data_IF_062577932138
#
_entry.id   IF_062577932138
#
_cell.length_a   1.000
_cell.length_b   1.000
_cell.length_c   1.000
_cell.angle_alpha   90.00
_cell.angle_beta   90.00
_cell.angle_gamma   90.00
#
_symmetry.space_group_name_H-M   'P 1'
#
loop_
_entity.id
_entity.type
_entity.pdbx_description
1 polymer ?
#
# COMPACT_ATOMS: atom_id res chain seq x y z
N UNK A 1 -32.31 32.07 -23.71
CA UNK A 1 -31.81 31.61 -24.93
C UNK A 1 -29.90 31.29 -24.29
N UNK A 2 -29.69 30.39 -23.57
CA UNK A 2 -28.13 30.11 -22.83
C UNK A 2 -27.24 29.42 -24.85
N UNK A 3 -25.85 30.29 -25.12
CA UNK A 3 -25.29 29.82 -25.78
C UNK A 3 -24.59 28.84 -24.81
N UNK A 4 -24.95 27.34 -25.62
CA UNK A 4 -24.00 26.12 -25.21
C UNK A 4 -22.56 26.75 -26.43
N UNK A 5 -21.64 27.41 -25.58
CA UNK A 5 -20.39 27.35 -26.39
C UNK A 5 -20.09 26.28 -27.04
N UNK A 6 -19.95 25.61 -28.42
CA UNK A 6 -19.58 24.14 -28.93
C UNK A 6 -18.36 23.83 -28.70
N UNK A 7 -18.30 23.26 -27.26
CA UNK A 7 -17.30 22.88 -27.14
C UNK A 7 -16.83 21.76 -28.45
N UNK A 8 -15.45 21.57 -28.61
CA UNK A 8 -15.07 20.65 -29.28
C UNK A 8 -15.13 19.25 -28.99
N UNK A 9 -15.59 18.59 -29.90
CA UNK A 9 -15.36 16.68 -29.62
C UNK A 9 -14.54 16.54 -29.10
N UNK A 10 -13.21 16.54 -29.45
CA UNK A 10 -11.86 16.73 -28.73
C UNK A 10 -11.50 16.84 -27.11
N UNK A 11 -12.09 18.40 -26.87
CA UNK A 11 -12.58 18.84 -25.83
C UNK A 11 -13.46 17.99 -24.63
N UNK A 12 -14.77 17.41 -25.37
CA UNK A 12 -15.42 16.72 -24.70
C UNK A 12 -14.22 15.51 -24.28
N UNK A 13 -13.76 14.70 -25.40
CA UNK A 13 -12.95 13.38 -25.04
C UNK A 13 -12.05 13.78 -24.33
N UNK A 14 -10.88 14.81 -24.09
CA UNK A 14 -10.40 15.10 -22.80
C UNK A 14 -10.84 15.51 -21.77
N UNK A 15 -11.62 16.16 -21.66
CA UNK A 15 -12.75 15.93 -20.56
C UNK A 15 -13.06 14.86 -19.45
N UNK A 16 -13.58 14.15 -20.49
CA UNK A 16 -13.92 12.39 -20.45
C UNK A 16 -12.39 11.38 -20.05
N UNK A 17 -11.47 11.64 -20.52
CA UNK A 17 -9.72 11.15 -20.33
C UNK A 17 -9.34 11.93 -19.04
N UNK A 18 -9.52 12.74 -18.32
CA UNK A 18 -9.12 13.54 -17.40
C UNK A 18 -10.33 12.84 -15.94
N UNK A 19 -11.90 12.82 -16.72
CA UNK A 19 -12.71 12.45 -15.61
C UNK A 19 -12.20 10.94 -15.19
N UNK A 20 -11.66 10.00 -16.09
CA UNK A 20 -11.74 8.95 -15.75
C UNK A 20 -10.45 8.59 -15.50
N UNK A 21 -9.09 9.04 -15.45
CA UNK A 21 -7.74 8.93 -14.50
C UNK A 21 -7.82 9.67 -13.46
N UNK A 22 -8.89 10.64 -12.85
CA UNK A 22 -9.59 10.66 -11.96
C UNK A 22 -9.82 10.48 -10.77
N UNK A 23 -10.27 9.32 -11.77
CA UNK A 23 -11.55 8.60 -10.86
C UNK A 23 -11.14 7.02 -10.40
N UNK A 24 -11.33 7.34 -9.38
CA UNK A 24 -10.11 6.05 -8.39
C UNK A 24 -10.69 5.01 -7.60
N UNK A 25 -12.55 5.59 -6.99
CA UNK A 25 -13.35 4.45 -6.23
C UNK A 25 -14.07 3.54 -7.06
N UNK A 26 -13.72 3.89 -8.59
CA UNK A 26 -14.49 3.06 -9.48
C UNK A 26 -15.75 2.86 -9.45
N UNK A 27 -15.98 3.57 -8.75
CA UNK A 27 -17.88 4.46 -8.59
C UNK A 27 -18.07 5.07 -9.98
N UNK A 28 -19.33 5.00 -10.67
CA UNK A 28 -19.81 5.83 -11.82
C UNK A 28 -18.98 5.42 -12.84
N UNK A 29 -18.07 4.34 -13.27
CA UNK A 29 -17.17 4.01 -14.29
C UNK A 29 -18.51 3.44 -15.47
N UNK A 30 -19.58 3.46 -15.05
CA UNK A 30 -20.58 3.20 -15.89
C UNK A 30 -21.12 4.31 -16.59
N UNK A 31 -21.01 5.43 -16.14
CA UNK A 31 -21.50 6.91 -16.37
C UNK A 31 -20.33 7.14 -16.96
N UNK A 32 -19.20 7.12 -16.71
CA UNK A 32 -18.01 7.35 -17.82
C UNK A 32 -18.15 6.59 -18.90
N UNK A 33 -18.00 5.47 -18.93
CA UNK A 33 -18.16 4.41 -20.06
C UNK A 33 -19.42 5.01 -21.19
N UNK A 34 -20.38 5.79 -20.83
CA UNK A 34 -21.88 6.01 -21.34
C UNK A 34 -21.01 7.74 -22.33
N UNK A 35 -20.71 8.45 -21.31
CA UNK A 35 -19.79 9.71 -21.94
C UNK A 35 -18.98 9.49 -23.36
N UNK A 36 -18.09 8.48 -23.13
CA UNK A 36 -17.25 7.16 -24.31
C UNK A 36 -18.30 6.66 -25.42
N UNK A 37 -19.61 5.95 -24.85
CA UNK A 37 -19.89 5.95 -26.00
C UNK A 37 -20.91 7.14 -26.58
N UNK A 38 -21.12 8.25 -26.28
CA UNK A 38 -21.54 9.62 -26.55
C UNK A 38 -20.69 10.19 -27.41
N UNK A 39 -19.57 10.50 -27.06
CA UNK A 39 -18.49 11.05 -27.97
C UNK A 39 -18.30 10.20 -29.06
N UNK A 40 -18.06 8.68 -28.65
CA UNK A 40 -17.72 8.06 -29.90
C UNK A 40 -19.07 8.29 -31.10
N UNK A 41 -20.09 7.87 -30.86
CA UNK A 41 -21.27 7.94 -32.04
C UNK A 41 -21.21 9.53 -32.91
N UNK A 42 -21.15 10.73 -31.65
CA UNK A 42 -20.86 11.86 -32.22
C UNK A 42 -20.43 11.93 -33.33
N UNK A 43 -18.74 11.67 -33.10
CA UNK A 43 -17.76 11.50 -34.03
C UNK A 43 -17.68 10.29 -35.20
N UNK A 44 -17.92 9.00 -34.87
CA UNK A 44 -18.51 8.72 -36.00
C UNK A 44 -19.58 9.26 -37.07
N UNK A 45 -20.90 9.89 -36.55
CA UNK A 45 -21.36 10.74 -37.25
C UNK A 45 -20.68 12.37 -38.11
N UNK A 46 -20.06 13.15 -37.31
CA UNK A 46 -18.91 13.87 -37.85
C UNK A 46 -18.04 13.34 -39.24
N UNK A 47 -17.85 11.95 -39.00
CA UNK A 47 -16.46 11.57 -39.99
C UNK A 47 -14.95 11.58 -39.24
N UNK A 48 -15.24 12.00 -37.58
CA UNK A 48 -13.54 12.36 -36.70
C UNK A 48 -13.63 10.45 -36.50
N UNK A 49 -12.78 10.14 -37.61
CA UNK A 49 -12.31 8.78 -36.85
C UNK A 49 -11.33 8.66 -35.85
N UNK A 50 -10.37 9.70 -35.66
CA UNK A 50 -9.26 9.26 -34.47
C UNK A 50 -10.31 9.74 -33.44
N UNK A 51 -11.21 10.52 -32.90
CA UNK A 51 -11.81 10.54 -31.71
C UNK A 51 -12.98 9.61 -31.91
N UNK A 52 -13.21 8.99 -32.83
CA UNK A 52 -14.15 7.66 -32.67
C UNK A 52 -13.18 6.71 -31.99
N UNK A 53 -12.25 5.57 -32.75
CA UNK A 53 -11.47 5.32 -32.14
C UNK A 53 -11.15 5.09 -31.04
N UNK A 54 -10.27 5.99 -30.23
CA UNK A 54 -9.97 6.98 -29.04
C UNK A 54 -11.23 6.01 -27.93
N UNK A 55 -12.33 7.01 -28.22
CA UNK A 55 -14.06 6.74 -27.54
C UNK A 55 -14.20 5.76 -26.77
N UNK A 56 -14.44 5.05 -28.78
CA UNK A 56 -14.09 3.61 -28.14
C UNK A 56 -13.33 2.58 -27.94
N UNK A 57 -12.19 2.96 -28.20
CA UNK A 57 -11.01 1.92 -27.42
C UNK A 57 -11.01 2.22 -25.54
N UNK A 58 -11.13 3.89 -25.27
CA UNK A 58 -11.66 3.70 -23.92
C UNK A 58 -12.51 3.30 -23.12
N UNK A 59 -13.91 2.57 -23.91
CA UNK A 59 -15.04 2.55 -23.10
C UNK A 59 -14.78 0.92 -22.75
N UNK A 60 -13.89 0.75 -23.39
CA UNK A 60 -13.82 -1.10 -22.77
C UNK A 60 -12.34 -1.13 -22.17
N UNK A 61 -11.76 0.12 -21.09
CA UNK A 61 -11.33 -0.54 -20.10
C UNK A 61 -11.48 -0.42 -18.72
N UNK A 62 -10.95 -0.87 -18.36
CA UNK A 62 -10.90 -1.25 -16.90
C UNK A 62 -9.74 -1.57 -15.66
N UNK A 63 -9.45 -0.81 -14.95
CA UNK A 63 -7.71 -0.86 -14.03
C UNK A 63 -7.45 -2.71 -13.98
N UNK A 64 -8.09 -3.32 -13.69
CA UNK A 64 -7.65 -4.15 -12.79
C UNK A 64 -8.78 -5.41 -13.79
N UNK A 65 -8.41 -6.14 -14.74
CA UNK A 65 -9.09 -6.69 -15.69
C UNK A 65 -9.31 -8.35 -14.66
N UNK A 66 -9.07 -8.20 -14.00
CA UNK A 66 -9.96 -9.72 -12.91
C UNK A 66 -11.09 -9.94 -12.72
N UNK A 67 -11.76 -8.92 -13.75
CA UNK A 67 -13.65 -9.69 -13.75
C UNK A 67 -14.10 -8.97 -14.89
N UNK A 68 -13.60 -8.99 -16.39
CA UNK A 68 -14.33 -9.09 -17.73
C UNK A 68 -13.97 -10.03 -18.95
N UNK A 69 -14.54 -10.33 -19.65
CA UNK A 69 -14.67 -11.17 -20.90
C UNK A 69 -13.97 -10.75 -21.73
N UNK A 70 -12.80 -11.70 -22.32
CA UNK A 70 -12.18 -11.30 -23.79
C UNK A 70 -13.14 -11.17 -24.53
N UNK A 71 -14.49 -11.22 -24.42
CA UNK A 71 -15.57 -10.81 -25.94
C UNK A 71 -15.83 -9.22 -25.83
N UNK A 72 -15.49 -8.17 -24.85
CA UNK A 72 -15.66 -7.14 -24.88
C UNK A 72 -14.52 -6.56 -25.91
N UNK A 73 -13.26 -6.88 -25.41
CA UNK A 73 -12.07 -6.86 -26.51
C UNK A 73 -12.59 -6.88 -27.99
N UNK A 74 -12.84 -8.22 -28.22
CA UNK A 74 -13.07 -8.73 -29.22
C UNK A 74 -14.03 -8.25 -30.22
N UNK A 75 -14.95 -7.78 -29.57
CA UNK A 75 -16.04 -7.17 -30.24
C UNK A 75 -15.70 -5.63 -30.89
N UNK A 76 -14.53 -4.88 -29.87
CA UNK A 76 -13.55 -3.58 -30.00
C UNK A 76 -13.25 -4.11 -31.79
N UNK A 77 -12.70 -5.09 -31.31
CA UNK A 77 -11.34 -5.73 -32.37
C UNK A 77 -12.14 -5.91 -33.86
N UNK A 78 -13.63 -6.42 -33.81
CA UNK A 78 -14.50 -6.40 -34.89
C UNK A 78 -14.95 -5.17 -35.71
N UNK A 79 -15.21 -4.17 -34.61
CA UNK A 79 -15.78 -3.09 -35.12
C UNK A 79 -14.25 -2.33 -35.74
N UNK A 80 -13.14 -2.34 -35.30
CA UNK A 80 -12.15 -2.03 -36.30
C UNK A 80 -11.86 -2.66 -37.70
N UNK A 81 -11.97 -3.83 -37.43
CA UNK A 81 -11.59 -4.55 -38.99
C UNK A 81 -12.69 -4.74 -39.80
N UNK A 82 -13.66 -4.40 -39.22
CA UNK A 82 -14.82 -3.99 -40.39
C UNK A 82 -14.91 -2.48 -41.30
N UNK A 83 -14.29 -1.87 -40.63
CA UNK A 83 -13.69 -0.30 -41.32
C UNK A 83 -13.22 -0.33 -42.99
N UNK A 84 -13.93 0.90 -43.84
CA UNK A 84 -13.13 0.58 -44.89
C UNK A 84 -11.85 0.68 -44.99
N UNK A 85 -11.09 0.19 -46.08
CA UNK A 85 -9.46 0.42 -46.15
C UNK A 85 -8.77 2.00 -45.89
N UNK A 86 -9.71 2.69 -46.86
CA UNK A 86 -9.69 4.20 -46.79
C UNK A 86 -9.78 5.11 -45.35
N UNK A 87 -11.19 4.29 -44.77
CA UNK A 87 -11.02 5.20 -43.08
C UNK A 87 -9.81 4.23 -42.71
N UNK A 88 -9.27 3.18 -42.37
CA UNK A 88 -8.60 2.19 -41.47
C UNK A 88 -6.78 3.07 -41.24
N UNK A 89 -6.50 3.73 -42.53
CA UNK A 89 -5.47 4.01 -43.03
C UNK A 89 -5.27 5.23 -42.27
N UNK A 90 -6.83 5.98 -42.03
CA UNK A 90 -6.48 7.25 -41.50
C UNK A 90 -6.41 6.97 -39.78
N UNK A 91 -6.45 5.75 -39.33
CA UNK A 91 -6.21 5.52 -38.09
C UNK A 91 -5.28 4.42 -37.69
N UNK A 92 -4.89 4.37 -38.55
CA UNK A 92 -3.71 3.46 -38.52
C UNK A 92 -2.48 3.57 -38.07
N UNK A 93 -1.91 4.75 -37.98
CA UNK A 93 -0.91 5.39 -37.10
C UNK A 93 -1.29 4.98 -35.40
N UNK A 94 -2.66 5.94 -35.22
CA UNK A 94 -3.02 5.53 -33.79
C UNK A 94 -3.09 3.86 -33.36
N UNK A 95 -3.58 3.17 -33.92
CA UNK A 95 -3.70 1.89 -33.81
C UNK A 95 -2.22 1.14 -33.63
N UNK A 96 -1.16 1.53 -34.50
CA UNK A 96 -0.08 0.73 -34.02
C UNK A 96 0.91 1.71 -32.59
N UNK A 97 -0.04 2.81 -31.99
CA UNK A 97 0.90 3.44 -31.23
C UNK A 97 0.98 2.34 -29.79
N UNK A 98 0.34 1.64 -29.79
CA UNK A 98 0.62 0.12 -29.32
C UNK A 98 1.72 -0.57 -29.40
N UNK A 99 1.66 -1.27 -30.26
CA UNK A 99 3.28 -1.70 -31.01
C UNK A 99 4.61 -0.84 -30.95
N UNK A 100 4.20 0.64 -31.01
CA UNK A 100 5.41 1.53 -30.60
C UNK A 100 5.65 1.66 -28.74
N UNK A 101 4.73 1.53 -27.84
CA UNK A 101 5.30 1.38 -26.94
C UNK A 101 5.41 0.00 -26.84
N UNK A 102 5.26 -1.02 -26.96
CA UNK A 102 6.06 -2.17 -26.95
C UNK A 102 7.69 -1.93 -27.72
N UNK A 103 7.86 -1.16 -28.49
CA UNK A 103 9.20 -1.11 -28.97
C UNK A 103 10.01 -0.10 -27.38
N UNK A 104 9.27 0.85 -27.23
CA UNK A 104 9.69 1.63 -25.92
C UNK A 104 10.12 0.95 -24.57
N UNK A 105 9.41 -0.12 -24.60
CA UNK A 105 9.44 -1.24 -23.49
C UNK A 105 10.86 -2.03 -24.05
N UNK A 106 11.49 -2.54 -24.84
CA UNK A 106 12.35 -3.26 -24.94
C UNK A 106 13.91 -2.53 -24.56
N UNK A 107 13.62 -0.99 -25.35
CA UNK A 107 14.91 -0.01 -24.17
C UNK A 107 14.86 0.23 -23.01
N UNK A 108 13.37 0.15 -22.47
CA UNK A 108 13.57 0.70 -21.20
C UNK A 108 14.07 -1.12 -20.75
N UNK A 109 13.68 -2.27 -20.77
CA UNK A 109 14.50 -3.43 -20.46
C UNK A 109 15.88 -3.43 -19.98
N UNK A 110 16.25 -3.34 -21.80
CA UNK A 110 17.75 -3.08 -21.90
C UNK A 110 18.43 -2.02 -20.83
N UNK A 111 17.43 -1.07 -20.52
CA UNK A 111 18.10 -0.12 -19.68
C UNK A 111 18.43 -0.96 -18.09
N UNK A 112 17.37 -1.71 -17.82
CA UNK A 112 16.93 -1.94 -16.63
C UNK A 112 18.46 -2.84 -16.31
N UNK A 113 18.34 -3.90 -17.55
CA UNK A 113 19.58 -5.19 -17.26
C UNK A 113 20.80 -4.36 -17.01
N UNK A 114 21.13 -3.15 -17.78
CA UNK A 114 22.56 -2.68 -17.57
C UNK A 114 22.96 -1.80 -16.42
N UNK A 115 21.75 -0.88 -15.19
CA UNK A 115 22.00 -0.78 -14.45
C UNK A 115 21.98 -1.87 -13.01
N UNK A 116 21.74 -2.86 -13.45
CA UNK A 116 21.69 -4.37 -12.37
C UNK A 116 22.86 -4.58 -12.79
N UNK A 117 23.25 -4.81 -13.95
CA UNK A 117 24.35 -5.55 -14.07
C UNK A 117 25.68 -4.67 -13.48
N UNK A 118 25.96 -3.26 -13.15
CA UNK A 118 26.67 -2.34 -12.53
C UNK A 118 26.00 -2.45 -11.02
N UNK A 119 25.11 -2.39 -10.74
CA UNK A 119 25.18 -3.11 -8.85
C UNK A 119 26.03 -4.07 -8.60
N UNK A 120 26.01 -5.26 -9.53
CA UNK A 120 26.36 -7.16 -9.32
C UNK A 120 28.01 -6.43 -9.14
N UNK A 121 28.54 -6.00 -10.17
CA UNK A 121 29.88 -5.37 -10.57
C UNK A 121 29.71 -4.51 -9.40
N UNK A 122 29.44 -3.26 -8.53
CA UNK A 122 29.61 -3.09 -7.18
C UNK A 122 29.59 -3.52 -5.69
N UNK A 123 28.67 -4.72 -6.07
CA UNK A 123 28.66 -5.45 -4.82
C UNK A 123 29.45 -6.85 -4.63
N UNK A 124 30.07 -7.45 -5.73
CA UNK A 124 30.68 -8.35 -5.37
C UNK A 124 32.53 -7.56 -6.19
N UNK A 125 33.10 -6.80 -5.03
CA UNK A 125 34.63 -6.38 -5.87
C UNK A 125 35.38 -7.26 -5.74
N UNK A 126 34.97 -8.70 -5.68
CA UNK A 126 36.19 -10.13 -5.32
C UNK A 126 35.85 -11.22 -6.12
N UNK A 127 35.01 -11.31 -6.72
CA UNK A 127 34.82 -12.18 -7.95
C UNK A 127 35.31 -11.93 -9.58
N UNK A 128 36.65 -12.24 -9.79
CA UNK A 128 36.60 -13.00 -10.80
C UNK A 128 35.96 -13.93 -11.77
N UNK A 129 35.01 -14.00 -12.87
CA UNK A 129 34.07 -14.44 -13.34
C UNK A 129 34.92 -14.52 -15.28
N UNK A 130 35.22 -15.34 -15.62
CA UNK A 130 35.70 -15.50 -17.09
C UNK A 130 35.22 -14.70 -18.03
N UNK A 131 35.88 -13.73 -18.54
CA UNK A 131 35.60 -13.28 -19.90
C UNK A 131 34.59 -14.00 -20.94
N UNK A 132 33.48 -13.24 -20.65
CA UNK A 132 32.73 -13.38 -22.17
C UNK A 132 33.20 -11.77 -22.98
N UNK A 133 33.08 -12.54 -24.27
CA UNK A 133 34.29 -11.88 -24.82
C UNK A 133 32.99 -10.35 -25.08
N UNK A 134 34.01 -9.50 -25.08
CA UNK A 134 33.22 -8.29 -25.38
C UNK A 134 33.54 -7.43 -27.07
N UNK A 135 33.38 -7.96 -27.73
CA UNK A 135 32.49 -7.55 -28.88
C UNK A 135 31.33 -7.17 -29.62
N UNK A 136 31.01 -6.58 -28.82
CA UNK A 136 29.83 -5.70 -30.14
C UNK A 136 28.68 -4.90 -28.82
N UNK A 137 29.03 -3.99 -29.28
CA UNK A 137 27.57 -3.02 -28.75
C UNK A 137 28.29 -1.76 -27.34
N UNK A 138 29.42 -1.61 -27.28
CA UNK A 138 29.99 -1.07 -26.22
C UNK A 138 30.97 0.02 -26.31
N UNK A 139 30.37 1.46 -27.31
CA UNK A 139 31.39 2.25 -27.35
C UNK A 139 31.79 3.41 -25.70
N UNK A 140 32.61 2.31 -25.10
CA UNK A 140 33.28 3.19 -23.99
C UNK A 140 32.94 5.18 -23.77
N UNK A 141 31.96 5.48 -24.14
CA UNK A 141 31.89 7.53 -23.94
C UNK A 141 30.29 7.57 -23.57
N UNK A 142 30.51 8.30 -22.44
CA UNK A 142 28.64 8.75 -22.32
C UNK A 142 28.79 8.64 -20.28
N UNK A 143 29.89 9.29 -19.71
CA UNK A 143 29.40 9.20 -18.14
C UNK A 143 27.82 9.84 -17.97
N UNK A 144 27.14 10.79 -18.51
CA UNK A 144 26.05 11.12 -18.76
C UNK A 144 25.19 10.38 -19.39
N UNK A 145 24.18 10.50 -18.27
CA UNK A 145 22.35 10.05 -18.23
C UNK A 145 21.67 8.96 -18.22
N UNK A 146 22.27 8.00 -18.33
CA UNK A 146 21.65 6.43 -18.23
C UNK A 146 19.99 6.64 -17.70
N UNK A 147 20.03 6.88 -16.56
CA UNK A 147 18.93 7.56 -15.52
C UNK A 147 18.23 8.22 -16.48
N UNK A 148 18.81 9.58 -16.68
CA UNK A 148 17.52 10.92 -17.29
C UNK A 148 16.94 10.18 -18.39
N UNK A 149 17.83 8.80 -19.39
CA UNK A 149 17.65 8.71 -20.50
C UNK A 149 16.32 7.84 -20.34
N UNK A 150 16.69 7.11 -19.66
CA UNK A 150 14.72 6.56 -19.18
C UNK A 150 13.74 7.28 -18.36
N UNK A 151 14.20 8.32 -17.65
CA UNK A 151 13.19 9.43 -17.27
C UNK A 151 12.87 10.02 -18.71
N UNK A 152 13.43 10.39 -19.31
CA UNK A 152 13.19 11.13 -20.94
C UNK A 152 12.11 10.22 -21.10
N UNK A 153 12.29 8.85 -21.83
CA UNK A 153 11.78 7.52 -22.29
C UNK A 153 10.09 7.79 -21.31
N UNK A 154 10.62 7.79 -20.12
CA UNK A 154 9.09 7.53 -19.69
C UNK A 154 7.96 8.99 -19.90
N UNK A 155 8.97 9.67 -19.43
CA UNK A 155 8.01 11.41 -19.70
C UNK A 155 8.01 11.47 -21.23
N UNK A 156 8.34 11.63 -22.15
CA UNK A 156 7.77 10.87 -23.66
C UNK A 156 6.94 10.01 -23.43
N UNK A 157 6.69 9.27 -23.41
CA UNK A 157 6.01 7.73 -23.29
C UNK A 157 4.49 8.96 -22.98
N UNK A 158 4.39 8.95 -21.15
CA UNK A 158 3.63 9.70 -20.85
C UNK A 158 3.18 10.94 -21.57
N UNK A 159 3.79 11.59 -22.02
CA UNK A 159 2.66 12.93 -22.36
C UNK A 159 2.47 12.50 -24.08
N UNK A 160 3.36 11.42 -24.97
CA UNK A 160 2.57 10.78 -25.83
C UNK A 160 0.91 10.53 -25.59
N UNK A 161 0.81 9.53 -24.06
CA UNK A 161 -0.06 8.83 -23.87
C UNK A 161 -1.30 9.85 -23.75
N UNK A 162 -1.19 10.91 -22.93
CA UNK A 162 -2.11 12.22 -22.21
C UNK A 162 -2.16 12.74 -23.16
N UNK A 163 -1.42 13.25 -24.46
CA UNK A 163 -1.59 13.68 -25.75
C UNK A 163 -2.26 13.05 -26.70
N UNK A 164 -2.88 11.60 -26.17
CA UNK A 164 -3.94 10.80 -27.41
C UNK A 164 -5.16 10.58 -26.32
N UNK A 165 -5.25 10.87 -25.39
CA UNK A 165 -6.16 10.34 -24.33
C UNK A 165 -6.39 8.71 -24.17
N UNK A 166 -4.82 8.63 -24.40
CA UNK A 166 -4.59 7.08 -24.11
C UNK A 166 -5.19 6.64 -22.95
N UNK A 167 -5.89 5.95 -22.34
CA UNK A 167 -5.84 5.43 -20.77
C UNK A 167 -5.08 4.07 -20.64
N UNK A 168 -4.24 3.87 -19.49
CA UNK A 168 -3.48 2.91 -19.14
C UNK A 168 -3.90 2.96 -17.75
N UNK A 169 -3.84 1.25 -17.59
CA UNK A 169 -3.49 0.11 -18.18
C UNK A 169 -4.53 -0.38 -19.09
N UNK A 170 -4.35 -0.45 -20.25
CA UNK A 170 -5.25 -1.33 -21.31
C UNK A 170 -5.34 -2.60 -21.52
N UNK A 171 -4.22 -3.16 -20.79
CA UNK A 171 -3.62 -4.69 -20.73
C UNK A 171 -2.70 -4.75 -19.24
N UNK A 172 -2.66 -5.62 -18.78
CA UNK A 172 -1.64 -5.83 -17.68
C UNK A 172 -0.22 -5.86 -18.47
N UNK A 173 0.14 -6.19 -19.84
CA UNK A 173 1.27 -6.09 -20.30
C UNK A 173 1.27 -4.47 -20.30
N UNK A 174 0.96 -3.68 -20.96
CA UNK A 174 0.89 -2.30 -20.46
C UNK A 174 1.37 -1.54 -19.23
N UNK A 175 0.67 -2.14 -18.19
CA UNK A 175 0.80 -1.81 -16.66
C UNK A 175 2.12 -2.38 -16.27
N UNK A 176 2.86 -3.61 -17.36
CA UNK A 176 4.36 -4.32 -16.94
C UNK A 176 5.22 -3.28 -17.63
N UNK A 177 4.72 -2.54 -18.50
CA UNK A 177 5.70 -1.56 -19.26
C UNK A 177 5.82 -0.04 -17.99
N UNK A 178 5.25 0.12 -17.53
CA UNK A 178 5.54 1.79 -16.44
C UNK A 178 5.70 0.78 -15.23
N UNK A 179 5.29 0.03 -14.75
CA UNK A 179 6.10 -0.92 -13.50
C UNK A 179 7.35 -0.72 -13.99
N UNK A 180 8.10 -1.00 -14.61
CA UNK A 180 9.40 -1.86 -15.15
C UNK A 180 10.02 -0.52 -15.44
N UNK A 181 9.56 0.51 -16.21
CA UNK A 181 10.39 2.10 -16.43
C UNK A 181 10.46 2.90 -14.81
N UNK A 182 9.69 2.62 -14.33
CA UNK A 182 9.47 2.62 -12.75
C UNK A 182 10.39 2.15 -11.75
N UNK A 183 10.70 1.22 -11.68
CA UNK A 183 11.42 0.53 -11.11
C UNK A 183 12.51 0.61 -11.49
N UNK A 184 13.45 0.77 -12.63
CA UNK A 184 14.43 1.46 -13.55
C UNK A 184 15.07 2.72 -12.20
N UNK A 185 14.18 3.33 -12.46
CA UNK A 185 14.32 5.04 -12.03
C UNK A 185 14.30 4.93 -10.38
N UNK A 186 13.72 3.61 -9.43
CA UNK A 186 13.83 3.52 -8.04
C UNK A 186 15.57 2.32 -8.07
N UNK A 187 15.72 2.04 -9.13
CA UNK A 187 16.79 1.30 -9.00
C UNK A 187 18.21 2.33 -9.19
N UNK A 188 18.31 3.10 -10.14
CA UNK A 188 18.65 4.65 -10.61
C UNK A 188 19.16 5.42 -8.83
N UNK A 189 17.82 5.39 -8.70
CA UNK A 189 17.50 6.55 -7.14
C UNK A 189 18.21 5.50 -5.91
N UNK A 190 18.37 4.63 -6.05
CA UNK A 190 19.20 3.90 -4.69
C UNK A 190 20.53 3.65 -4.79
N UNK A 191 21.16 3.92 -6.32
CA UNK A 191 22.94 4.28 -6.45
C UNK A 191 23.01 5.71 -6.00
N UNK A 192 21.89 6.63 -5.95
CA UNK A 192 22.36 8.42 -5.63
C UNK A 192 22.44 8.80 -7.00
N UNK A 193 22.32 7.63 -8.24
CA UNK A 193 22.85 8.22 -9.54
C UNK A 193 21.44 8.87 -10.03
N UNK A 194 20.58 9.64 -9.45
CA UNK A 194 19.38 10.10 -9.85
C UNK A 194 18.21 10.83 -8.58
N UNK A 195 18.15 11.94 -8.56
CA UNK A 195 17.54 12.48 -7.70
C UNK A 195 15.86 12.66 -8.27
N UNK A 196 15.13 11.48 -6.86
CA UNK A 196 13.50 11.59 -7.00
C UNK A 196 13.11 12.81 -7.40
N UNK A 197 12.02 12.55 -8.71
CA UNK A 197 11.08 13.38 -9.15
C UNK A 197 9.69 13.13 -8.46
N UNK A 198 8.95 14.36 -7.94
CA UNK A 198 7.71 13.71 -7.61
C UNK A 198 6.84 13.32 -9.07
N UNK A 199 6.99 12.97 -9.73
CA UNK A 199 6.69 12.80 -11.23
C UNK A 199 6.64 10.83 -10.79
N UNK A 200 7.63 10.39 -10.87
CA UNK A 200 7.94 8.95 -10.26
C UNK A 200 7.49 8.66 -9.11
N UNK A 201 7.50 9.35 -7.71
CA UNK A 201 6.29 9.31 -6.56
C UNK A 201 4.73 9.11 -7.12
N UNK A 202 4.39 9.92 -7.39
CA UNK A 202 3.07 9.70 -8.45
C UNK A 202 3.08 8.91 -9.09
N UNK A 203 3.83 8.77 -10.74
CA UNK A 203 3.30 7.28 -11.25
C UNK A 203 3.21 6.15 -10.28
N UNK A 204 4.27 5.61 -9.31
CA UNK A 204 4.72 4.44 -7.90
C UNK A 204 3.53 4.73 -7.70
N UNK A 205 2.75 5.53 -6.83
CA UNK A 205 1.14 5.47 -6.30
C UNK A 205 0.31 4.80 -7.49
N UNK A 206 0.10 5.28 -8.87
CA UNK A 206 -0.56 5.34 -9.74
C UNK A 206 -0.87 3.60 -10.17
N UNK A 207 0.22 3.30 -10.06
CA UNK A 207 0.55 1.94 -11.08
C UNK A 207 0.27 0.85 -10.82
N UNK A 208 1.66 0.83 -9.67
CA UNK A 208 2.36 -0.21 -8.97
C UNK A 208 0.95 -1.10 -7.70
N UNK A 209 1.09 -1.99 -7.94
CA UNK A 209 0.87 -3.22 -6.95
C UNK A 209 1.87 -2.90 -5.71
N UNK A 210 0.94 -3.11 -3.98
CA UNK A 210 1.90 -2.42 -3.09
C UNK A 210 2.68 -3.35 -2.79
N UNK A 211 2.57 -4.66 -3.32
CA UNK A 211 3.49 -5.92 -3.07
C UNK A 211 4.94 -5.95 -3.84
N UNK A 212 4.31 -5.43 -5.16
CA UNK A 212 5.95 -5.46 -6.09
C UNK A 212 6.52 -4.03 -5.91
N UNK A 213 5.51 -2.76 -5.30
CA UNK A 213 6.27 -1.97 -4.79
C UNK A 213 7.80 -2.21 -3.18
N UNK A 214 6.73 -3.17 -2.55
CA UNK A 214 7.50 -3.36 -1.36
C UNK A 214 8.87 -4.21 -1.34
N UNK A 215 8.30 -4.74 -2.54
CA UNK A 215 9.65 -6.04 -3.43
C UNK A 215 10.57 -5.37 -4.06
N UNK A 216 10.29 -4.26 -4.58
CA UNK A 216 11.25 -2.70 -5.12
C UNK A 216 11.96 -2.14 -4.20
N UNK A 217 11.43 -2.02 -3.25
CA UNK A 217 11.94 -1.37 -2.18
C UNK A 217 12.88 -2.32 -0.80
N UNK A 218 12.52 -3.23 -0.83
CA UNK A 218 13.21 -4.50 -0.35
C UNK A 218 14.14 -4.49 -0.81
N UNK A 219 14.34 -4.75 -2.25
CA UNK A 219 15.44 -5.51 -2.99
C UNK A 219 16.33 -3.90 -3.09
N UNK A 220 16.16 -3.03 -3.51
CA UNK A 220 16.80 -1.99 -3.64
C UNK A 220 17.66 -1.04 -3.01
N UNK A 221 16.56 -0.78 -1.60
CA UNK A 221 16.74 0.00 -0.78
C UNK A 221 16.80 -0.28 0.76
N UNK A 222 17.94 -1.69 0.86
CA UNK A 222 18.57 -2.24 2.19
C UNK A 222 19.12 -1.01 2.88
N UNK A 223 19.76 -0.54 2.51
CA UNK A 223 19.92 0.85 3.13
C UNK A 223 19.24 1.65 4.60
N UNK A 224 19.07 1.53 5.56
CA UNK A 224 17.68 1.96 6.18
C UNK A 224 18.22 3.59 6.43
N UNK A 225 19.25 4.02 6.27
CA UNK A 225 19.30 5.52 6.44
C UNK A 225 19.36 6.37 5.17
N UNK A 226 18.75 5.08 3.75
CA UNK A 226 18.42 6.22 2.96
C UNK A 226 17.05 6.87 2.70
N UNK A 227 17.02 8.01 2.68
CA UNK A 227 15.85 8.92 2.77
C UNK A 227 15.79 9.84 1.33
N UNK A 228 14.05 9.88 1.23
CA UNK A 228 13.91 10.47 -0.14
C UNK A 228 13.61 11.97 0.74
N UNK A 229 14.24 12.97 -0.47
CA UNK A 229 13.80 14.49 -0.27
C UNK A 229 12.91 14.72 -1.14
N UNK A 230 11.81 14.92 -0.90
CA UNK A 230 10.68 15.83 -1.79
C UNK A 230 10.09 16.63 -1.77
N UNK A 231 9.40 17.83 -2.15
CA UNK A 231 8.19 18.38 -1.76
C UNK A 231 7.07 18.44 -0.76
N UNK A 232 6.96 18.92 0.05
CA UNK A 232 6.22 18.66 1.35
C UNK A 232 4.73 19.14 0.71
N UNK A 233 4.51 20.39 0.05
CA UNK A 233 2.86 20.79 -0.17
C UNK A 233 2.34 19.51 -1.29
N UNK A 234 3.75 19.23 -2.05
CA UNK A 234 3.77 17.71 -3.28
C UNK A 234 2.87 16.92 -2.47
N UNK A 235 3.46 16.41 -1.14
CA UNK A 235 3.07 15.26 -0.35
C UNK A 235 1.52 15.75 0.21
N UNK A 236 1.29 16.57 0.68
CA UNK A 236 0.66 16.83 1.52
C UNK A 236 -0.85 16.91 0.00
N UNK A 237 -0.29 17.58 -1.01
CA UNK A 237 -1.52 17.99 -2.07
C UNK A 237 -1.96 15.94 -2.74
N UNK A 238 -0.94 15.51 -2.70
CA UNK A 238 -1.01 14.01 -3.17
C UNK A 238 -1.75 13.32 -2.33
N UNK A 239 -1.70 13.71 -1.25
CA UNK A 239 -2.23 12.81 0.07
C UNK A 239 -3.53 13.16 0.30
N UNK A 240 -3.75 14.42 0.28
CA UNK A 240 -5.32 14.79 0.11
C UNK A 240 -6.17 14.49 -0.77
N UNK A 241 -5.43 14.34 -2.06
CA UNK A 241 -6.66 14.00 -3.23
C UNK A 241 -6.84 12.36 -2.81
N UNK A 242 -6.30 11.47 -2.31
CA UNK A 242 -6.30 9.93 -2.33
C UNK A 242 -7.53 9.88 -1.28
N UNK A 243 -6.98 10.69 0.34
CA UNK A 243 -8.13 10.96 1.13
C UNK A 243 -9.37 11.24 0.56
N UNK A 244 -9.33 12.25 -0.02
CA UNK A 244 -10.50 12.85 -0.79
C UNK A 244 -11.59 11.94 -1.24
N UNK A 245 -11.13 11.11 -1.77
CA UNK A 245 -11.84 10.00 -2.60
C UNK A 245 -12.13 8.65 -1.74
N UNK A 246 -12.15 8.68 -0.56
CA UNK A 246 -12.66 7.68 0.34
C UNK A 246 -14.13 7.96 1.28
N UNK A 247 -15.52 7.93 0.28
CA UNK A 247 -16.34 9.10 0.71
C UNK A 247 -17.29 7.75 1.74
N UNK A 248 -17.01 6.74 1.51
CA UNK A 248 -17.95 5.74 2.35
C UNK A 248 -17.74 4.18 2.18
N UNK A 249 -17.87 3.49 3.70
CA UNK A 249 -17.46 2.08 3.60
C UNK A 249 -17.73 1.13 2.49
N UNK A 250 -16.61 0.75 1.64
CA UNK A 250 -16.44 0.24 0.80
C UNK A 250 -15.89 0.62 -0.72
N UNK A 251 -15.41 1.93 -0.56
CA UNK A 251 -14.62 2.54 -1.19
C UNK A 251 -12.72 1.66 -0.93
N UNK A 252 -12.65 1.18 -0.23
CA UNK A 252 -11.17 -0.05 0.01
C UNK A 252 -11.31 -0.93 -0.55
N UNK A 253 -11.56 -1.25 -1.44
CA UNK A 253 -11.70 -2.24 -2.10
C UNK A 253 -11.70 -1.77 -3.91
N UNK A 254 -11.57 -0.80 -4.08
CA UNK A 254 -11.29 -0.02 -4.94
C UNK A 254 -9.51 0.49 -5.48
N UNK A 255 -9.07 0.94 -6.58
CA UNK A 255 -7.94 1.56 -6.57
C UNK A 255 -6.97 2.37 -5.62
N UNK A 256 -8.50 3.04 -4.89
CA UNK A 256 -7.81 4.06 -4.08
C UNK A 256 -6.79 3.26 -2.95
N UNK A 257 -7.66 1.98 -2.68
CA UNK A 257 -6.80 0.90 -1.63
C UNK A 257 -5.32 1.00 -2.03
N UNK A 258 -5.32 0.90 -2.93
CA UNK A 258 -3.62 0.54 -3.86
C UNK A 258 -2.60 1.81 -3.17
N UNK A 259 -3.69 2.96 -3.96
CA UNK A 259 -2.97 4.26 -4.20
C UNK A 259 -2.74 4.60 -2.50
N UNK A 260 -3.67 4.33 -1.61
CA UNK A 260 -3.02 4.96 -0.47
C UNK A 260 -2.12 4.09 0.32
N UNK A 261 -2.18 2.41 0.24
CA UNK A 261 -1.31 1.51 0.72
C UNK A 261 0.39 2.54 -0.17
N UNK A 262 0.27 2.35 -1.16
CA UNK A 262 1.42 2.89 -1.95
C UNK A 262 2.03 4.06 -1.22
N UNK A 263 0.89 5.12 -1.06
CA UNK A 263 1.64 6.37 -0.63
C UNK A 263 2.39 6.00 1.07
N UNK A 264 1.27 5.63 1.54
CA UNK A 264 2.37 5.07 3.06
C UNK A 264 3.54 4.39 2.81
N UNK A 265 3.52 3.51 2.21
CA UNK A 265 4.86 2.37 1.84
C UNK A 265 5.89 4.06 1.34
N UNK A 266 5.73 4.70 0.07
CA UNK A 266 6.85 5.55 -0.42
C UNK A 266 7.14 6.80 0.52
N UNK A 267 6.27 7.18 1.30
CA UNK A 267 6.28 7.92 2.60
C UNK A 267 7.20 7.65 3.90
N UNK A 268 6.84 6.77 3.93
CA UNK A 268 8.01 5.70 5.27
C UNK A 268 9.46 5.75 4.39
N UNK A 269 9.69 6.05 3.39
CA UNK A 269 11.00 6.56 2.82
C UNK A 269 11.32 8.16 2.70
N UNK A 270 10.49 9.45 3.02
CA UNK A 270 10.75 10.32 3.16
C UNK A 270 11.23 10.52 3.95
N UNK A 271 11.87 12.17 4.27
CA UNK A 271 11.88 12.68 5.12
C UNK A 271 10.69 13.97 5.13
N UNK A 272 9.67 13.87 6.19
CA UNK A 272 8.83 14.58 6.33
C UNK A 272 8.78 15.64 7.44
N UNK A 273 8.16 17.06 7.41
CA UNK A 273 7.94 17.78 8.35
C UNK A 273 7.02 17.50 9.55
N UNK A 274 7.25 18.33 10.26
CA UNK A 274 6.18 18.25 11.35
C UNK A 274 4.78 18.28 11.08
N UNK A 275 4.61 19.18 10.43
CA UNK A 275 3.14 19.16 10.18
C UNK A 275 2.25 18.46 8.89
N UNK A 276 3.60 17.82 8.06
CA UNK A 276 2.87 16.92 6.85
C UNK A 276 3.07 15.91 7.65
N UNK A 277 3.74 15.24 8.66
CA UNK A 277 3.50 13.55 9.02
C UNK A 277 2.11 14.18 10.14
N UNK A 278 2.42 15.33 10.83
CA UNK A 278 0.73 14.79 11.54
C UNK A 278 -0.19 15.29 10.72
N UNK A 279 -0.91 15.25 9.20
CA UNK A 279 -1.49 15.37 8.85
C UNK A 279 -1.77 13.90 8.09
N UNK A 280 -0.93 13.30 7.93
CA UNK A 280 -0.88 12.15 7.79
C UNK A 280 -1.51 11.11 8.33
N UNK A 281 -1.10 11.55 9.98
CA UNK A 281 -1.64 10.60 11.22
C UNK A 281 -3.18 11.10 11.09
N UNK A 282 -3.28 12.60 11.27
CA UNK A 282 -4.66 12.99 11.34
C UNK A 282 -6.07 12.05 10.32
N UNK A 283 -5.49 11.76 9.22
CA UNK A 283 -6.38 11.95 8.37
C UNK A 283 -6.23 9.78 7.92
N UNK A 284 -4.86 9.33 8.49
CA UNK A 284 -5.09 7.77 8.96
C UNK A 284 -6.08 7.56 10.02
N UNK A 285 -5.98 8.52 11.19
CA UNK A 285 -6.85 8.35 12.60
C UNK A 285 -8.52 8.23 11.86
N UNK A 286 -8.65 9.48 11.12
CA UNK A 286 -9.98 9.42 10.52
C UNK A 286 -10.79 8.33 10.02
N UNK A 287 -9.73 7.54 9.35
CA UNK A 287 -10.38 6.17 8.45
C UNK A 287 -10.68 5.30 10.00
N UNK A 288 -9.37 5.14 11.19
CA UNK A 288 -9.40 4.02 12.10
C UNK A 288 -10.99 4.49 12.42
N UNK A 289 -10.95 5.50 12.67
CA UNK A 289 -12.80 5.79 13.51
C UNK A 289 -13.90 5.33 12.66
N UNK A 290 -13.85 5.67 11.72
CA UNK A 290 -14.58 5.33 10.71
C UNK A 290 -14.91 3.96 10.34
N UNK A 291 -13.92 2.82 11.08
CA UNK A 291 -13.92 1.79 11.02
C UNK A 291 -13.21 0.81 9.11
N UNK A 292 -12.70 1.94 8.36
CA UNK A 292 -12.60 1.77 7.69
C UNK A 292 -10.96 0.58 7.28
N UNK A 293 -10.55 0.64 7.88
CA UNK A 293 -8.90 0.13 7.47
C UNK A 293 -9.46 -1.53 7.70
N UNK A 294 -8.44 -1.78 6.99
CA UNK A 294 -8.55 -3.13 6.88
C UNK A 294 -6.72 -3.53 7.87
N UNK A 295 -6.12 -5.08 7.44
CA UNK A 295 -5.55 -6.07 8.13
C UNK A 295 -4.21 -5.01 7.23
N UNK A 296 -4.27 -5.09 6.03
CA UNK A 296 -3.28 -4.74 4.55
C UNK A 296 -2.64 -3.33 5.01
N UNK A 297 -4.25 -2.20 5.18
CA UNK A 297 -3.52 -0.60 5.88
C UNK A 297 -2.97 -0.72 6.66
N UNK A 298 -3.63 -1.47 8.04
CA UNK A 298 -2.60 -1.49 9.20
C UNK A 298 -1.05 -1.90 8.98
N UNK A 299 -0.71 -2.95 7.83
CA UNK A 299 0.38 -3.43 7.83
C UNK A 299 1.29 -2.35 6.95
N UNK A 300 0.64 -1.74 6.26
CA UNK A 300 1.31 -0.33 5.43
C UNK A 300 1.67 0.78 6.52
N UNK A 301 0.76 1.41 7.10
CA UNK A 301 0.73 2.03 8.49
C UNK A 301 1.67 1.58 9.55
N UNK A 302 2.03 0.46 9.49
CA UNK A 302 3.34 -0.38 10.03
C UNK A 302 4.93 0.26 9.92
N UNK A 303 4.18 -0.16 8.04
CA UNK A 303 6.00 0.21 7.47
C UNK A 303 6.28 1.46 7.45
N UNK A 304 5.29 2.41 7.46
CA UNK A 304 5.07 4.32 7.49
C UNK A 304 5.53 4.46 8.48
N UNK A 305 5.42 3.96 10.01
CA UNK A 305 5.68 4.14 11.54
C UNK A 305 6.89 3.59 11.71
N UNK A 306 7.35 2.44 10.88
CA UNK A 306 8.68 1.91 11.37
C UNK A 306 9.56 2.85 10.50
N UNK A 307 9.63 3.14 9.20
CA UNK A 307 10.13 4.38 8.62
C UNK A 307 10.56 5.49 9.08
N UNK A 308 8.98 5.88 9.83
CA UNK A 308 9.45 7.24 10.28
C UNK A 308 9.99 7.16 11.81
N UNK A 309 10.26 6.11 12.63
CA UNK A 309 10.69 6.04 13.83
C UNK A 309 12.11 6.25 14.07
N UNK A 310 13.07 5.95 12.85
CA UNK A 310 14.54 6.52 12.87
C UNK A 310 14.29 7.50 12.78
N UNK A 311 13.68 8.70 12.97
CA UNK A 311 13.88 10.10 12.92
C UNK A 311 13.58 10.51 14.47
N UNK A 312 14.50 11.25 15.26
CA UNK A 312 14.15 11.96 16.30
C UNK A 312 13.76 13.04 15.80
N UNK A 313 13.57 13.89 14.71
CA UNK A 313 13.28 15.23 14.52
C UNK A 313 11.33 15.32 14.40
N UNK A 314 10.82 14.02 14.65
CA UNK A 314 9.47 14.19 14.43
C UNK A 314 8.77 14.12 15.80
N UNK A 315 7.94 14.77 16.32
CA UNK A 315 7.09 14.74 17.83
C UNK A 315 5.93 13.65 17.38
N UNK A 316 6.30 12.77 18.32
CA UNK A 316 5.07 11.48 17.98
C UNK A 316 4.16 11.65 19.02
N UNK A 317 4.11 12.66 19.71
CA UNK A 317 2.51 12.70 20.63
C UNK A 317 1.30 12.63 19.95
N UNK A 318 1.13 13.35 18.60
CA UNK A 318 0.14 12.80 18.08
C UNK A 318 -0.28 11.32 17.18
N UNK A 319 0.90 10.43 17.65
CA UNK A 319 0.84 9.33 17.21
C UNK A 319 -0.60 8.46 18.58
N UNK A 320 -0.87 9.09 19.70
CA UNK A 320 -1.53 9.03 20.97
C UNK A 320 -2.79 8.10 19.98
N UNK A 321 -3.11 9.39 19.20
CA UNK A 321 -4.65 9.52 18.98
C UNK A 321 -5.15 8.00 17.99
N UNK A 322 -4.48 7.93 17.42
CA UNK A 322 -4.03 6.61 16.62
C UNK A 322 -4.51 5.23 17.59
N UNK A 323 -3.56 5.19 18.59
CA UNK A 323 -4.10 4.31 19.41
C UNK A 323 -5.29 4.41 20.37
N UNK A 324 -5.64 5.64 20.68
CA UNK A 324 -6.58 5.14 21.33
C UNK A 324 -7.99 5.29 20.38
N UNK A 325 -7.87 5.71 19.06
CA UNK A 325 -9.15 5.68 18.49
C UNK A 325 -9.34 4.39 18.27
N UNK A 326 -8.04 3.28 17.62
CA UNK A 326 -7.65 2.24 18.01
C UNK A 326 -9.06 0.72 19.34
N UNK A 327 -8.23 1.34 20.66
CA UNK A 327 -8.99 0.93 21.61
C UNK A 327 -10.07 1.25 21.48
N UNK A 328 -10.70 2.59 21.08
CA UNK A 328 -11.83 2.82 21.36
C UNK A 328 -12.94 1.98 20.57
N UNK A 329 -12.47 1.40 18.91
CA UNK A 329 -13.44 0.65 18.13
C UNK A 329 -13.14 -0.88 18.84
N UNK A 330 -11.79 -0.93 19.33
CA UNK A 330 -11.98 -2.02 19.71
C UNK A 330 -13.00 -2.61 21.08
N UNK A 331 -12.98 -1.69 21.87
CA UNK A 331 -14.16 -1.69 23.11
C UNK A 331 -15.46 -1.77 22.66
N UNK A 332 -16.09 -1.06 21.52
CA UNK A 332 -17.01 -1.08 21.20
C UNK A 332 -17.46 -1.88 20.22
N UNK A 333 -16.37 -3.11 20.22
CA UNK A 333 -16.95 -4.04 19.04
C UNK A 333 -17.32 -3.60 18.00
N UNK A 334 -17.37 -2.85 17.23
CA UNK A 334 -17.21 -2.54 15.64
C UNK A 334 -15.81 -2.74 15.01
N UNK A 335 -15.09 -2.91 15.45
CA UNK A 335 -13.46 -3.41 14.83
C UNK A 335 -14.05 -4.81 13.76
N UNK A 336 -13.57 -4.53 13.03
CA UNK A 336 -13.86 -6.24 12.01
C UNK A 336 -12.58 -6.73 12.31
N UNK A 337 -12.83 -7.39 13.56
CA UNK A 337 -11.21 -7.04 14.59
C UNK A 337 -10.51 -8.45 14.00
N UNK A 338 -10.80 -9.66 13.32
CA UNK A 338 -10.36 -11.50 13.67
C UNK A 338 -9.23 -11.04 12.57
N UNK A 339 -8.79 -10.32 11.09
CA UNK A 339 -7.38 -9.83 10.91
C UNK A 339 -6.67 -8.69 11.26
N UNK A 340 -7.23 -7.87 11.92
CA UNK A 340 -6.66 -6.09 12.23
C UNK A 340 -6.10 -6.31 13.56
N UNK A 341 -6.51 -7.45 14.27
CA UNK A 341 -6.03 -7.71 15.82
C UNK A 341 -4.17 -7.82 15.67
N UNK A 342 -3.55 -8.14 15.01
CA UNK A 342 -2.36 -9.22 14.78
C UNK A 342 -1.43 -7.79 14.05
N UNK A 343 -1.63 -6.80 13.42
CA UNK A 343 -1.07 -5.75 12.80
C UNK A 343 -0.98 -4.14 14.12
N UNK A 344 -2.00 -4.73 14.68
CA UNK A 344 -1.86 -3.68 15.91
C UNK A 344 -0.88 -3.90 17.23
N UNK A 345 -0.92 -5.26 17.49
CA UNK A 345 0.03 -5.82 18.36
C UNK A 345 2.05 -5.09 17.92
N UNK A 346 1.86 -4.87 16.86
CA UNK A 346 3.38 -4.83 16.37
C UNK A 346 3.62 -3.02 16.44
N UNK A 347 2.58 -2.24 15.76
CA UNK A 347 2.92 -0.99 15.30
C UNK A 347 2.32 -0.43 16.99
N UNK A 348 1.55 -0.41 17.15
CA UNK A 348 1.32 0.62 18.63
C UNK A 348 1.72 0.63 19.70
N UNK A 349 2.41 -0.60 20.27
CA UNK A 349 3.24 -0.89 21.08
C UNK A 349 4.59 0.25 20.93
N UNK A 350 5.15 0.09 20.14
CA UNK A 350 6.05 1.28 18.86
C UNK A 350 6.29 2.46 19.00
N UNK A 351 4.78 3.24 18.42
CA UNK A 351 4.19 4.34 18.71
C UNK A 351 4.38 4.78 20.15
N UNK A 352 4.20 4.05 20.87
CA UNK A 352 3.79 4.19 22.80
C UNK A 352 5.22 4.27 23.12
N UNK A 353 6.14 3.63 22.50
CA UNK A 353 7.62 2.87 23.26
C UNK A 353 8.41 5.07 22.79
N UNK A 354 7.65 5.74 21.84
CA UNK A 354 8.22 7.18 21.77
C UNK A 354 7.37 8.26 22.79
N UNK A 355 6.09 7.98 23.21
CA UNK A 355 6.01 8.84 23.80
C UNK A 355 5.81 8.67 25.15
N UNK A 356 5.97 9.72 26.02
CA UNK A 356 5.48 9.56 27.61
C UNK A 356 4.42 10.28 28.08
N UNK A 357 3.93 10.05 29.31
CA UNK A 357 3.35 10.73 30.14
C UNK A 357 2.07 10.87 29.68
N UNK A 358 1.32 9.62 29.16
CA UNK A 358 -0.09 9.26 29.32
C UNK A 358 -0.70 9.72 30.34
N UNK A 359 -1.56 10.73 30.83
CA UNK A 359 -2.31 11.16 31.52
C UNK A 359 -3.70 10.72 32.01
N UNK A 360 -4.45 10.42 33.11
CA UNK A 360 -5.23 10.03 33.62
C UNK A 360 -6.43 10.04 32.46
N UNK A 361 -6.58 11.52 31.57
CA UNK A 361 -7.56 11.07 30.56
C UNK A 361 -8.16 10.44 29.65
N UNK A 362 -6.93 9.65 29.87
CA UNK A 362 -8.11 8.14 28.57
C UNK A 362 -7.68 7.03 29.90
N UNK A 363 -7.92 7.19 31.42
CA UNK A 363 -8.02 6.18 31.86
C UNK A 363 -9.24 5.27 31.55
N UNK A 364 -10.31 5.79 31.62
CA UNK A 364 -11.85 4.75 31.30
C UNK A 364 -11.64 3.89 30.40
N UNK A 365 -11.07 4.09 28.86
CA UNK A 365 -10.87 3.61 27.78
C UNK A 365 -9.62 2.55 27.83
N UNK A 366 -8.83 2.84 28.61
CA UNK A 366 -7.70 1.86 28.75
C UNK A 366 -8.27 0.97 29.81
N UNK A 367 -8.71 1.07 30.53
CA UNK A 367 -9.21 0.15 31.70
C UNK A 367 -10.56 -0.41 31.14
N UNK A 368 -11.13 -0.57 30.39
CA UNK A 368 -11.97 -0.93 29.44
C UNK A 368 -11.63 -1.93 28.45
N UNK A 369 -10.51 -1.61 27.84
CA UNK A 369 -9.94 -2.68 26.94
C UNK A 369 -9.26 -3.35 27.65
N UNK A 370 -8.94 -3.10 28.79
CA UNK A 370 -8.26 -4.30 29.29
C UNK A 370 -9.23 -5.11 30.12
N UNK A 371 -10.25 -4.74 30.17
CA UNK A 371 -11.68 -5.46 30.51
C UNK A 371 -11.92 -6.78 29.89
N UNK A 372 -12.24 -5.88 27.98
CA UNK A 372 -12.71 -6.57 27.26
C UNK A 372 -11.61 -8.17 26.79
N UNK A 373 -10.17 -7.44 26.58
CA UNK A 373 -9.69 -8.94 26.59
C UNK A 373 -9.68 -9.56 26.99
N UNK A 374 -9.55 -9.43 28.22
CA UNK A 374 -9.30 -10.38 28.80
C UNK A 374 -11.22 -11.71 29.99
N UNK A 375 -11.83 -10.68 29.53
CA UNK A 375 -13.14 -11.07 29.06
C UNK A 375 -13.42 -11.89 28.06
N UNK A 376 -12.71 -11.68 26.97
CA UNK A 376 -12.98 -12.95 25.91
C UNK A 376 -11.56 -13.85 25.53
N UNK A 377 -11.77 -14.93 25.65
CA UNK A 377 -10.79 -15.65 25.48
C UNK A 377 -10.34 -15.98 23.81
N UNK A 378 -10.54 -15.33 23.30
CA UNK A 378 -10.04 -15.32 21.86
C UNK A 378 -8.58 -14.58 21.96
N UNK A 379 -8.58 -13.50 22.83
CA UNK A 379 -7.98 -12.25 22.51
C UNK A 379 -6.39 -12.78 23.91
N UNK A 380 -6.75 -13.27 24.60
CA UNK A 380 -5.56 -14.00 25.69
C UNK A 380 -6.10 -15.54 25.79
N UNK A 381 -5.36 -16.21 25.72
CA UNK A 381 -5.77 -17.77 26.00
C UNK A 381 -4.14 -18.37 26.63
N UNK A 382 -4.48 -18.89 27.68
CA UNK A 382 -3.01 -19.66 28.58
C UNK A 382 -3.95 -21.05 28.81
N UNK A 383 -3.61 -22.35 28.21
CA UNK A 383 -4.34 -23.39 28.34
C UNK A 383 -3.40 -24.18 29.83
N UNK A 384 -4.36 -24.67 30.95
CA UNK A 384 -3.98 -26.24 31.41
C UNK A 384 -4.04 -27.05 30.43
N UNK A 385 -2.76 -28.33 30.54
CA UNK A 385 -2.55 -29.06 29.83
C UNK A 385 -3.25 -30.17 29.45
N UNK A 386 -4.58 -30.14 30.30
CA UNK A 386 -5.26 -30.82 30.13
C UNK A 386 -6.43 -30.71 29.31
N UNK A 387 -7.06 -29.30 28.81
CA UNK A 387 -7.78 -28.30 27.93
C UNK A 387 -7.20 -28.75 26.19
N UNK A 388 -5.98 -29.82 26.01
CA UNK A 388 -5.57 -29.81 24.51
C UNK A 388 -6.56 -30.93 23.90
N UNK A 389 -7.55 -30.64 23.35
CA UNK A 389 -8.47 -31.65 22.73
C UNK A 389 -8.07 -31.81 21.34
N UNK A 390 -7.57 -32.51 20.69
CA UNK A 390 -7.14 -32.79 19.48
C UNK A 390 -8.27 -32.57 18.55
N UNK A 391 -7.97 -31.22 17.91
CA UNK A 391 -9.15 -30.50 17.14
C UNK A 391 -8.19 -30.20 16.04
N UNK A 392 -7.52 -30.43 15.39
CA UNK A 392 -6.97 -30.29 14.08
C UNK A 392 -6.33 -31.67 13.35
N UNK A 393 -6.44 -32.10 12.48
CA UNK A 393 -5.86 -33.13 11.65
C UNK A 393 -4.30 -33.27 11.48
N UNK A 394 -3.92 -34.08 12.07
CA UNK A 394 -2.28 -33.89 12.18
C UNK A 394 -2.40 -34.05 10.61
N UNK A 395 -1.09 -32.95 10.28
CA UNK A 395 -0.75 -32.60 9.18
C UNK A 395 0.64 -34.34 8.86
N UNK A 396 -0.06 -34.65 7.49
CA UNK A 396 0.56 -36.26 6.87
C UNK A 396 2.56 -35.74 6.93
N UNK A 397 3.26 -36.64 7.86
CA UNK A 397 4.40 -36.22 7.48
C UNK A 397 4.93 -36.72 6.36
N UNK A 398 6.15 -36.05 5.88
CA UNK A 398 7.33 -36.91 5.04
C UNK A 398 8.26 -35.76 5.03
N UNK A 399 8.93 -35.66 6.17
CA UNK A 399 10.44 -36.46 5.80
C UNK A 399 11.38 -36.46 7.30
N UNK A 400 12.26 -37.30 7.21
CA UNK A 400 12.73 -37.95 8.80
C UNK A 400 14.17 -37.25 9.37
N UNK A 401 13.54 -36.59 10.60
CA UNK A 401 14.25 -35.75 11.54
C UNK A 401 14.28 -36.45 12.61
N UNK A 402 14.72 -37.68 13.18
CA UNK A 402 14.81 -38.89 14.01
C UNK A 402 15.57 -38.18 15.47
N UNK A 403 16.00 -37.30 15.45
CA UNK A 403 16.44 -36.60 16.40
C UNK A 403 16.79 -35.38 17.07
N UNK A 404 15.17 -34.94 16.98
CA UNK A 404 14.98 -33.74 17.76
C UNK A 404 13.80 -33.94 18.95
N UNK A 405 14.35 -34.97 20.37
CA UNK A 405 13.81 -34.93 21.87
C UNK A 405 13.99 -33.15 22.18
N UNK A 406 12.62 -32.24 21.62
CA UNK A 406 12.41 -30.99 22.73
C UNK A 406 11.17 -31.44 23.19
N UNK A 407 11.75 -31.71 24.48
CA UNK A 407 10.32 -31.93 25.81
C UNK A 407 10.11 -30.62 25.28
N UNK A 408 9.22 -30.13 24.40
CA UNK A 408 8.56 -28.19 24.22
C UNK A 408 7.36 -28.47 25.14
N UNK A 409 7.29 -28.53 26.38
CA UNK A 409 6.22 -27.53 27.31
C UNK A 409 5.84 -26.28 26.19
N UNK A 410 5.13 -26.52 25.51
CA UNK A 410 4.65 -25.41 24.21
C UNK A 410 3.77 -24.95 25.20
N UNK A 411 3.70 -23.69 26.18
CA UNK A 411 2.97 -22.64 26.52
C UNK A 411 2.79 -22.32 24.90
N UNK A 412 1.71 -21.97 24.63
CA UNK A 412 1.04 -21.59 23.25
C UNK A 412 0.66 -20.17 23.82
N UNK A 413 1.73 -19.37 24.23
CA UNK A 413 0.98 -17.56 24.80
C UNK A 413 0.59 -17.18 23.23
N UNK A 414 -0.84 -17.27 23.36
CA UNK A 414 -1.61 -16.59 22.16
C UNK A 414 -1.67 -15.56 23.07
N UNK A 415 -1.05 -14.48 23.64
CA UNK A 415 -1.47 -13.21 24.14
C UNK A 415 -1.05 -11.56 23.41
N UNK A 416 -1.83 -11.55 21.76
CA UNK A 416 -1.42 -10.69 20.86
C UNK A 416 -1.38 -9.49 21.58
N UNK A 417 -2.33 -9.27 22.35
CA UNK A 417 -1.98 -7.59 23.00
C UNK A 417 -1.07 -7.06 24.22
N UNK A 418 0.04 -8.50 24.67
CA UNK A 418 0.78 -8.14 25.99
C UNK A 418 1.80 -7.27 25.96
N UNK A 419 2.56 -6.96 24.50
CA UNK A 419 3.35 -5.93 24.10
C UNK A 419 2.15 -4.76 24.19
N UNK A 420 1.12 -4.68 24.32
CA UNK A 420 0.79 -3.29 24.07
C UNK A 420 0.07 -3.11 25.15
N UNK A 421 -0.22 -3.93 26.42
CA UNK A 421 -0.26 -3.70 27.76
C UNK A 421 0.66 -3.45 28.46
N UNK A 422 2.16 -4.06 28.03
CA UNK A 422 3.01 -3.30 28.37
C UNK A 422 3.78 -1.97 27.94
N UNK A 423 3.48 -1.85 27.05
CA UNK A 423 3.77 -0.50 26.46
C UNK A 423 2.76 0.34 26.75
N UNK A 424 1.72 0.36 26.93
CA UNK A 424 0.61 1.85 27.62
C UNK A 424 1.12 1.94 28.91
N UNK A 425 1.84 0.67 29.95
CA UNK A 425 1.82 0.90 31.53
C UNK A 425 3.09 1.78 31.39
N UNK A 426 3.99 1.40 30.61
CA UNK A 426 5.24 1.85 30.73
C UNK A 426 5.51 3.66 30.19
N UNK A 427 4.69 3.83 29.09
CA UNK A 427 4.76 5.34 28.57
C UNK A 427 3.23 5.87 29.55
N UNK A 428 2.57 5.58 30.45
CA UNK A 428 2.01 5.88 31.71
C UNK A 428 2.60 6.88 32.64
N UNK A 429 1.19 8.43 33.22
CA UNK A 429 1.98 8.67 34.04
C UNK A 429 2.00 7.15 35.44
N UNK A 430 2.01 7.94 36.91
CA UNK A 430 2.28 7.05 37.63
C UNK A 430 0.77 6.88 38.36
N UNK A 431 -0.55 7.70 38.30
CA UNK A 431 -1.64 7.67 38.64
C UNK A 431 -2.46 6.52 37.85
N UNK A 432 -1.94 6.51 36.06
CA UNK A 432 -2.50 5.69 35.00
C UNK A 432 -1.83 4.49 35.62
N UNK A 433 -0.18 4.40 36.09
CA UNK A 433 0.28 2.80 35.95
C UNK A 433 -0.52 2.09 37.28
N UNK A 434 -1.06 3.11 38.03
CA UNK A 434 -1.79 2.37 39.54
C UNK A 434 -2.90 2.13 38.92
N UNK A 435 -3.79 2.46 37.99
CA UNK A 435 -5.14 1.98 37.81
C UNK A 435 -4.66 1.04 36.58
N UNK A 436 -4.01 0.61 35.73
CA UNK A 436 -3.12 -0.39 35.06
C UNK A 436 -3.53 -1.43 36.04
N UNK A 437 -2.85 -1.14 36.78
CA UNK A 437 -2.24 -2.53 38.05
C UNK A 437 -3.43 -2.70 38.75
N UNK A 438 -4.13 -1.53 39.29
CA UNK A 438 -5.49 -2.26 40.05
C UNK A 438 -6.38 -3.10 39.54
N UNK A 439 -6.70 -2.91 38.18
CA UNK A 439 -7.54 -3.14 37.01
C UNK A 439 -7.11 -4.87 36.87
N UNK A 440 -6.05 -5.47 36.33
CA UNK A 440 -4.89 -6.57 35.99
C UNK A 440 -5.29 -6.98 37.78
N UNK A 441 -4.82 -6.87 39.14
CA UNK A 441 -5.44 -7.35 40.33
C UNK A 441 -6.35 -7.60 40.69
N UNK A 442 -7.66 -6.76 40.14
CA UNK A 442 -9.20 -6.83 40.19
C UNK A 442 -9.67 -7.87 39.67
N UNK A 443 -8.95 -8.23 38.28
CA UNK A 443 -9.60 -9.43 37.54
C UNK A 443 -8.69 -10.57 37.64
N UNK A 444 -8.00 -10.69 38.63
CA UNK A 444 -7.33 -12.00 39.37
C UNK A 444 -7.93 -12.39 40.00
N UNK A 445 -8.38 -11.11 40.88
CA UNK A 445 -8.81 -11.66 42.52
C UNK A 445 -10.24 -12.29 42.29
N UNK A 446 -10.91 -11.60 41.12
CA UNK A 446 -12.58 -11.61 40.95
C UNK A 446 -13.12 -13.06 39.82
N UNK A 447 -12.91 -13.91 40.08
CA UNK A 447 -12.36 -15.37 39.40
C UNK A 447 -13.72 -15.75 38.89
N UNK A 448 -15.08 -15.46 38.92
CA UNK A 448 -16.05 -15.33 39.03
C UNK A 448 -16.68 -14.78 37.65
N UNK A 449 -16.00 -13.26 37.49
CA UNK A 449 -16.59 -12.49 36.63
C UNK A 449 -15.15 -12.57 35.30
N UNK A 450 -14.40 -13.65 35.37
CA UNK A 450 -13.25 -14.03 34.03
C UNK A 450 -13.67 -15.15 34.08
N UNK A 451 -14.00 -15.83 33.03
CA UNK A 451 -13.80 -16.68 32.35
C UNK A 451 -12.53 -17.70 32.38
N UNK A 452 -12.09 -17.00 31.99
CA UNK A 452 -9.92 -17.72 32.27
C UNK A 452 -9.63 -18.01 33.27
N UNK A 453 -10.11 -16.60 34.44
CA UNK A 453 -9.55 -16.93 35.86
C UNK A 453 -10.16 -17.80 37.02
N UNK A 454 -11.58 -18.32 36.11
CA UNK A 454 -12.28 -19.22 37.22
C UNK A 454 -11.51 -20.76 36.39
N UNK A 455 -10.89 -20.90 35.14
CA UNK A 455 -10.90 -22.00 34.37
C UNK A 455 -9.41 -22.81 34.26
N UNK A 456 -8.61 -21.53 34.56
CA UNK A 456 -7.00 -21.72 33.92
C UNK A 456 -6.24 -21.15 35.53
N UNK A 457 -5.57 -22.54 36.08
CA UNK A 457 -4.49 -21.95 37.11
C UNK A 457 -3.12 -21.25 36.84
N UNK A 458 -2.99 -22.01 35.61
CA UNK A 458 -2.14 -21.07 34.48
C UNK A 458 -2.04 -19.75 34.21
N UNK A 459 -3.33 -19.19 33.95
CA UNK A 459 -3.83 -18.22 33.40
C UNK A 459 -3.25 -17.44 34.84
N UNK A 460 -4.38 -17.54 35.49
CA UNK A 460 -3.76 -16.80 37.06
C UNK A 460 -2.24 -16.45 37.70
N UNK A 461 -1.08 -17.71 36.90
CA UNK A 461 0.17 -17.66 37.59
C UNK A 461 0.12 -16.41 36.47
N UNK A 462 0.35 -16.80 35.08
CA UNK A 462 0.42 -15.98 34.06
C UNK A 462 0.50 -14.37 34.29
N UNK A 463 -0.72 -14.19 34.33
CA UNK A 463 -1.44 -12.65 34.82
C UNK A 463 -0.96 -12.05 36.37
N UNK A 464 -0.39 -13.19 36.99
CA UNK A 464 0.32 -12.75 38.87
C UNK A 464 1.86 -12.21 38.03
N UNK A 465 2.46 -13.24 37.06
CA UNK A 465 3.93 -12.57 36.89
C UNK A 465 3.90 -11.38 35.61
N UNK A 466 3.01 -11.24 34.93
CA UNK A 466 2.71 -9.79 34.58
C UNK A 466 2.52 -8.47 35.04
N UNK A 467 1.42 -9.06 36.44
CA UNK A 467 1.31 -7.58 37.07
C UNK A 467 2.55 -7.70 37.90
N UNK A 468 3.98 -8.72 38.48
CA UNK A 468 4.84 -8.50 39.21
C UNK A 468 5.83 -7.89 38.08
N UNK A 469 5.95 -8.33 36.79
CA UNK A 469 6.83 -7.39 35.82
C UNK A 469 6.40 -6.63 34.98
N UNK A 470 5.21 -5.49 35.39
CA UNK A 470 5.13 -4.42 34.95
C UNK A 470 5.95 -3.66 35.50
N UNK A 471 6.60 -3.17 36.42
CA UNK A 471 8.16 -2.72 36.86
C UNK A 471 9.17 -2.70 36.53
N UNK A 472 9.32 -3.91 35.96
CA UNK A 472 10.59 -4.51 35.38
C UNK A 472 11.05 -4.13 33.85
#
# INVERSE_FOLDING_TARGET
MTILKNVSLKNELVKCFLLFENHADDKDIEKIHSLYKKISKKALKNRELRIWFLSESNRYIRFYPSRYSEQDFREWREKFLGLPSGEMDRITSIAHLQSRFDQQLIEIHHYLMRILKKRSYRENDWFYMETIEPESLFSHDHRDSSSKKALRVLQDFDQNRIGNCLTIPRSEEHRAIYIRALECCWCATSFGEFSINEKIFSYSIRYFYTTELCDIFRIYFTNPAFRITIDQEFLKEVFTNICHSFKEHGSFTSRNDEWFKNFLLLASHCVLEQNTFERILEEVNDKIKEGWMSSAHYGQLGEFIFGQFKSDALNWHKCLDLVLSFLNLFVENKANLNDCDMAAESIFPMILGKIQGIDTTHKDLIIDFLDTIHQNRKYICVFDASEISKSSPDPKPSLDLKNWKFKATLIRNNSPFLSLIKALYQSSDENLKKAIKEKLRYILEHKEDYAQTNKSEKYCIWLKELIENLDN
#
